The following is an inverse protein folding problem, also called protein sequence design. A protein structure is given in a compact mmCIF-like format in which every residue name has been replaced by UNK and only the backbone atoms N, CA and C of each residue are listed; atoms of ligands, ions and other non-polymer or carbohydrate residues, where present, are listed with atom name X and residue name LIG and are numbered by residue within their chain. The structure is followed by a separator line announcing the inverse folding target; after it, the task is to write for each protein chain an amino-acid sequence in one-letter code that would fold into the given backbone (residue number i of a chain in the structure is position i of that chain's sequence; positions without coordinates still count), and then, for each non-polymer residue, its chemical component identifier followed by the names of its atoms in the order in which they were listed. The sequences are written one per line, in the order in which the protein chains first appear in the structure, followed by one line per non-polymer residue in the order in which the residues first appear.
data_IF_501844911438
#
_entry.id   IF_501844911438
#
_cell.length_a   1.000
_cell.length_b   1.000
_cell.length_c   1.000
_cell.angle_alpha   90.00
_cell.angle_beta   90.00
_cell.angle_gamma   90.00
#
_symmetry.space_group_name_H-M   'P 1'
#
loop_
_entity.id
_entity.type
_entity.pdbx_description
1 polymer ?
#
# COMPACT_ATOMS: atom_id res chain seq x y z
N UNK A 1 38.21 -34.36 14.62
CA UNK A 1 37.03 -34.82 14.76
C UNK A 1 35.98 -33.54 15.37
N UNK A 2 34.90 -33.00 14.64
CA UNK A 2 33.86 -32.16 15.12
C UNK A 2 34.16 -31.15 16.39
N UNK A 3 33.99 -30.07 16.18
CA UNK A 3 33.11 -29.49 15.89
C UNK A 3 32.67 -28.54 14.83
N UNK A 4 31.57 -28.68 14.06
CA UNK A 4 31.04 -28.18 12.90
C UNK A 4 29.81 -27.53 13.28
N UNK A 5 29.82 -27.48 14.25
CA UNK A 5 27.91 -27.26 15.21
C UNK A 5 27.99 -26.36 16.36
N UNK A 6 28.82 -24.73 15.83
CA UNK A 6 28.62 -23.94 16.53
C UNK A 6 27.30 -23.51 15.02
N UNK A 7 25.99 -23.90 14.93
CA UNK A 7 25.14 -23.34 14.22
C UNK A 7 24.95 -21.98 14.34
N UNK A 8 25.09 -21.12 14.12
CA UNK A 8 24.95 -19.36 14.22
C UNK A 8 23.52 -19.40 14.95
N UNK A 9 23.86 -19.40 16.04
CA UNK A 9 22.55 -18.99 17.58
C UNK A 9 21.99 -17.81 16.83
N UNK A 10 22.73 -17.14 15.66
CA UNK A 10 22.60 -15.57 15.85
C UNK A 10 21.42 -16.00 14.69
N UNK A 11 21.63 -17.00 13.60
CA UNK A 11 20.81 -17.10 12.39
C UNK A 11 19.11 -17.03 12.94
N UNK A 12 18.29 -17.26 13.54
CA UNK A 12 17.21 -17.28 14.35
C UNK A 12 16.42 -16.06 14.51
N UNK A 13 17.49 -14.55 14.42
CA UNK A 13 17.22 -13.29 14.96
C UNK A 13 16.33 -12.80 14.16
N UNK A 14 14.77 -12.07 14.42
CA UNK A 14 13.62 -11.55 13.33
C UNK A 14 14.05 -10.19 13.14
N UNK A 15 15.03 -9.38 14.20
CA UNK A 15 15.46 -7.94 13.39
C UNK A 15 16.57 -8.05 13.53
N UNK A 16 16.73 -6.35 13.35
CA UNK A 16 18.17 -6.21 12.49
C UNK A 16 18.93 -5.45 13.70
N UNK A 17 18.51 -5.23 15.10
CA UNK A 17 19.15 -4.69 15.70
C UNK A 17 18.18 -5.25 17.27
N UNK A 18 18.87 -5.17 18.22
CA UNK A 18 18.16 -5.02 19.76
C UNK A 18 19.30 -4.84 20.85
N UNK A 19 18.96 -4.43 21.92
CA UNK A 19 19.99 -4.23 23.05
C UNK A 19 19.94 -4.99 23.73
N UNK A 20 21.51 -5.68 24.21
CA UNK A 20 22.05 -6.88 24.26
C UNK A 20 22.06 -6.23 26.14
N UNK A 21 22.05 -7.21 26.79
CA UNK A 21 22.18 -6.51 28.20
C UNK A 21 23.89 -7.21 28.55
N UNK A 22 24.47 -7.80 28.02
CA UNK A 22 26.38 -8.38 28.12
C UNK A 22 26.52 -7.23 27.79
N UNK A 23 26.53 -6.83 26.39
CA UNK A 23 27.63 -5.88 26.46
C UNK A 23 27.12 -4.49 26.43
N UNK A 24 25.80 -4.25 27.34
CA UNK A 24 25.21 -3.19 27.69
C UNK A 24 25.13 -2.10 26.57
N UNK A 25 24.47 -2.80 25.07
CA UNK A 25 24.11 -1.80 24.05
C UNK A 25 23.38 -2.05 23.53
N UNK A 26 22.88 -0.99 22.47
CA UNK A 26 22.19 -1.33 21.21
C UNK A 26 23.18 -1.92 19.71
N UNK A 27 22.85 -3.32 19.66
CA UNK A 27 23.65 -3.85 18.76
C UNK A 27 22.66 -4.29 17.44
N UNK A 28 23.32 -4.25 16.59
CA UNK A 28 23.15 -4.25 14.77
C UNK A 28 23.90 -5.57 14.24
N UNK A 29 22.60 -6.21 13.87
CA UNK A 29 23.19 -7.40 12.68
C UNK A 29 22.99 -7.18 11.82
N UNK A 30 24.02 -7.82 10.59
CA UNK A 30 23.60 -7.94 9.36
C UNK A 30 22.71 -8.87 8.92
N UNK A 31 21.71 -8.54 7.92
CA UNK A 31 20.71 -9.35 7.27
C UNK A 31 21.10 -10.52 6.86
N UNK A 32 22.21 -9.94 5.89
CA UNK A 32 22.30 -10.30 5.01
C UNK A 32 24.02 -10.42 4.35
N UNK A 33 24.87 -11.21 3.59
CA UNK A 33 26.09 -10.51 3.12
C UNK A 33 26.65 -9.50 2.51
N UNK A 34 26.66 -8.37 3.03
CA UNK A 34 27.69 -6.96 2.55
C UNK A 34 28.97 -7.37 2.07
N UNK A 35 29.61 -6.94 1.33
CA UNK A 35 30.71 -6.59 0.73
C UNK A 35 31.08 -5.48 0.55
N UNK A 36 32.49 -5.10 0.73
CA UNK A 36 32.86 -3.83 1.01
C UNK A 36 32.93 -3.26 -0.37
N UNK A 37 32.14 -2.15 0.11
CA UNK A 37 31.82 -0.64 -0.44
C UNK A 37 29.91 -1.00 -0.98
N UNK A 38 29.42 -2.06 -0.36
CA UNK A 38 27.96 -1.98 -0.63
C UNK A 38 27.74 -1.51 0.41
N UNK A 39 26.19 -0.71 0.13
CA UNK A 39 25.38 -0.24 1.10
C UNK A 39 24.63 -0.87 2.03
N UNK A 40 25.28 -0.56 3.57
CA UNK A 40 24.49 -1.57 4.64
C UNK A 40 23.00 -1.10 4.74
N UNK A 41 21.79 -2.18 5.01
CA UNK A 41 20.83 -0.85 5.34
C UNK A 41 20.07 -2.46 6.60
N UNK A 42 19.00 -1.54 7.29
CA UNK A 42 18.16 -1.57 8.49
C UNK A 42 16.70 -1.64 7.83
N UNK A 43 15.95 -2.84 8.57
CA UNK A 43 14.72 -3.01 8.27
C UNK A 43 14.45 -1.77 9.71
N UNK A 44 13.21 -0.80 9.41
CA UNK A 44 12.68 -0.05 9.99
C UNK A 44 11.48 -0.58 10.91
N UNK A 45 11.07 -1.59 10.46
CA UNK A 45 9.49 -2.19 11.01
C UNK A 45 8.72 -2.91 9.92
N UNK A 46 7.63 -3.14 10.54
CA UNK A 46 6.41 -3.57 9.63
C UNK A 46 5.52 -2.18 9.24
N UNK A 47 6.22 -1.34 8.76
CA UNK A 47 5.11 0.56 8.32
C UNK A 47 4.78 0.34 7.24
N UNK A 48 3.47 0.84 7.08
CA UNK A 48 2.66 0.49 5.58
C UNK A 48 3.74 1.93 4.97
N UNK A 49 3.34 2.15 3.68
CA UNK A 49 3.80 2.90 2.89
C UNK A 49 3.05 4.69 3.26
N UNK A 50 1.68 4.42 3.93
CA UNK A 50 1.69 5.72 4.49
C UNK A 50 2.00 6.09 5.90
N UNK A 51 2.57 5.47 6.72
CA UNK A 51 3.16 5.29 7.88
C UNK A 51 5.18 6.06 7.44
N UNK A 52 5.56 5.53 6.96
CA UNK A 52 6.59 5.48 6.18
C UNK A 52 6.35 7.07 5.51
N UNK A 53 5.56 7.59 4.53
CA UNK A 53 5.63 8.61 4.27
C UNK A 53 5.60 10.08 5.10
N UNK A 54 4.51 9.81 6.51
CA UNK A 54 4.08 10.20 7.50
C UNK A 54 5.65 10.56 8.52
N UNK A 55 5.97 9.61 8.79
CA UNK A 55 7.01 9.91 9.78
C UNK A 55 8.53 10.08 9.56
N UNK A 56 8.92 9.25 7.84
CA UNK A 56 9.62 9.15 7.53
C UNK A 56 10.54 10.00 6.44
N UNK A 57 9.16 10.43 5.81
CA UNK A 57 9.19 11.37 4.61
C UNK A 57 9.95 10.06 3.21
N UNK A 58 9.42 8.92 3.06
CA UNK A 58 9.62 8.33 1.96
C UNK A 58 9.02 6.98 1.81
N UNK A 59 8.56 7.00 0.79
CA UNK A 59 8.07 5.44 0.02
C UNK A 59 8.96 4.50 0.01
N UNK A 60 8.79 3.15 0.23
CA UNK A 60 9.30 2.04 -0.76
C UNK A 60 8.96 1.54 -2.07
N UNK A 61 9.43 1.24 -3.00
CA UNK A 61 9.00 1.04 -4.28
C UNK A 61 8.03 0.22 -4.16
N UNK A 62 9.01 -1.38 -3.56
CA UNK A 62 7.95 -2.79 -2.95
C UNK A 62 7.89 -3.13 -1.39
N UNK A 63 6.85 -2.22 -1.23
CA UNK A 63 6.64 -2.52 0.59
C UNK A 63 5.92 -3.92 0.42
N UNK A 64 6.80 -4.69 1.22
CA UNK A 64 5.38 -6.13 1.61
C UNK A 64 4.99 -5.87 2.44
N UNK A 65 5.19 -5.12 3.56
CA UNK A 65 3.93 -4.54 4.76
C UNK A 65 2.95 -3.53 4.81
N UNK A 66 3.04 -3.22 2.99
CA UNK A 66 1.91 -2.19 2.83
C UNK A 66 0.55 -2.84 2.82
N UNK A 67 -0.53 -2.09 3.57
CA UNK A 67 -1.59 -2.48 4.04
C UNK A 67 -2.83 -1.39 2.94
N UNK A 68 -3.81 -1.86 2.54
CA UNK A 68 -4.91 -0.68 1.99
C UNK A 68 -6.14 -1.27 2.76
N UNK A 69 -6.77 -0.19 3.05
CA UNK A 69 -8.17 -0.70 3.77
C UNK A 69 -8.87 0.48 3.25
N UNK A 70 -10.40 -0.85 3.11
CA UNK A 70 -11.31 -0.62 2.39
C UNK A 70 -12.88 0.06 3.29
N UNK A 71 -13.88 0.34 3.19
CA UNK A 71 -15.04 0.80 3.74
C UNK A 71 -15.88 -0.71 3.66
N UNK A 72 -16.01 -1.41 5.28
CA UNK A 72 -16.46 -2.25 5.86
C UNK A 72 -17.62 -2.29 6.23
N UNK A 73 -18.57 -2.96 5.81
CA UNK A 73 -20.30 -2.59 6.71
C UNK A 73 -20.26 -2.72 8.07
N UNK A 74 -20.93 -2.26 8.93
CA UNK A 74 -20.87 -2.28 10.21
C UNK A 74 -21.40 -3.48 10.83
N UNK A 75 -22.31 -3.93 10.32
CA UNK A 75 -22.95 -5.86 10.43
C UNK A 75 -21.45 -6.75 10.15
N UNK A 76 -20.40 -6.15 9.28
CA UNK A 76 -19.16 -6.81 9.30
C UNK A 76 -18.36 -7.34 10.94
N UNK A 77 -18.40 -5.85 11.55
CA UNK A 77 -17.44 -5.82 12.74
C UNK A 77 -18.28 -6.54 13.41
N UNK A 78 -20.04 -6.89 13.71
CA UNK A 78 -20.09 -7.21 14.82
C UNK A 78 -20.11 -8.82 14.57
N UNK A 79 -19.58 -9.45 13.47
CA UNK A 79 -19.92 -10.74 13.18
C UNK A 79 -18.47 -11.45 13.20
N UNK A 80 -17.25 -10.84 13.45
CA UNK A 80 -15.72 -10.96 13.73
C UNK A 80 -15.41 -10.77 15.16
N UNK A 81 -14.12 -11.24 15.31
CA UNK A 81 -13.71 -11.32 16.35
C UNK A 81 -12.38 -10.77 16.02
N UNK A 82 -12.00 -10.29 14.77
CA UNK A 82 -10.67 -9.66 14.36
C UNK A 82 -10.48 -8.53 14.74
N UNK A 83 -9.39 -7.97 14.67
CA UNK A 83 -9.72 -6.46 15.33
C UNK A 83 -9.24 -5.25 13.60
N UNK A 84 -9.53 -4.45 13.86
CA UNK A 84 -9.89 -3.58 12.33
C UNK A 84 -9.18 -3.31 11.68
N UNK A 85 -7.37 -3.33 12.11
CA UNK A 85 -6.56 -3.18 11.85
C UNK A 85 -5.86 -4.17 11.07
N UNK A 86 -6.42 -5.51 11.23
CA UNK A 86 -6.09 -6.75 10.86
C UNK A 86 -7.24 -6.96 9.09
N UNK A 87 -8.28 -6.00 8.67
CA UNK A 87 -9.02 -5.96 7.92
C UNK A 87 -8.47 -5.50 6.61
N UNK A 88 -7.61 -6.08 6.09
CA UNK A 88 -6.60 -5.09 5.00
C UNK A 88 -6.74 -5.92 3.97
N UNK A 89 -6.63 -5.01 2.57
CA UNK A 89 -5.69 -5.57 1.57
C UNK A 89 -4.22 -5.41 1.28
N UNK A 90 -3.56 -6.70 1.35
CA UNK A 90 -2.17 -6.55 0.83
C UNK A 90 -1.47 -5.94 -0.47
N UNK A 91 0.03 -5.63 -0.13
CA UNK A 91 0.17 -4.79 -1.54
C UNK A 91 0.35 -5.07 -2.76
N UNK A 92 -0.01 -6.61 -2.67
CA UNK A 92 -0.45 -7.27 -4.42
C UNK A 92 -1.73 -7.88 -4.60
N UNK A 93 -2.46 -7.04 -4.00
CA UNK A 93 -4.18 -7.09 -3.96
C UNK A 93 -4.90 -8.16 -3.25
N UNK A 94 -4.31 -8.88 -2.61
CA UNK A 94 -4.80 -10.19 -1.80
C UNK A 94 -5.64 -9.32 -0.81
N UNK A 95 -6.75 -10.23 -0.62
CA UNK A 95 -7.24 -9.43 0.91
C UNK A 95 -6.73 -10.77 1.93
N UNK A 96 -6.29 -9.59 2.99
CA UNK A 96 -6.05 -10.21 4.31
C UNK A 96 -6.48 -11.54 4.41
N UNK A 97 -6.26 -13.08 5.36
CA UNK A 97 -6.81 -13.77 6.19
C UNK A 97 -8.17 -13.82 7.06
N UNK A 98 -7.30 -12.68 7.78
CA UNK A 98 -8.73 -11.77 8.22
C UNK A 98 -10.04 -11.55 8.06
N UNK A 99 -9.77 -10.36 6.76
CA UNK A 99 -10.82 -10.19 6.18
C UNK A 99 -11.30 -11.11 5.12
N UNK A 100 -10.90 -11.99 4.46
CA UNK A 100 -11.33 -13.20 4.12
C UNK A 100 -12.45 -13.77 5.06
N UNK A 101 -11.96 -14.10 5.95
CA UNK A 101 -12.83 -14.78 7.16
C UNK A 101 -13.90 -14.57 7.84
N UNK A 102 -13.61 -12.83 7.64
CA UNK A 102 -14.72 -12.23 8.48
C UNK A 102 -15.56 -12.26 7.59
N UNK A 103 -15.15 -11.88 5.83
CA UNK A 103 -16.56 -11.59 4.72
C UNK A 103 -17.05 -13.26 4.87
N UNK A 104 -16.72 -14.10 5.19
CA UNK A 104 -17.23 -15.85 4.85
C UNK A 104 -17.66 -15.92 5.66
N UNK A 105 -17.39 -15.65 7.50
CA UNK A 105 -18.88 -15.76 8.46
C UNK A 105 -19.91 -14.99 7.94
N UNK A 106 -19.60 -13.89 7.72
CA UNK A 106 -20.52 -12.25 7.34
C UNK A 106 -22.02 -13.19 6.26
N UNK A 107 -20.95 -13.67 5.78
CA UNK A 107 -21.95 -14.17 4.33
C UNK A 107 -22.97 -15.21 4.87
N UNK A 108 -22.67 -15.76 6.27
CA UNK A 108 -22.71 -17.02 6.52
C UNK A 108 -24.24 -16.61 7.42
N UNK A 109 -25.50 -17.02 7.01
CA UNK A 109 -26.71 -16.98 7.96
C UNK A 109 -26.40 -17.06 9.63
N UNK A 110 -26.78 -16.22 10.52
CA UNK A 110 -26.69 -16.53 11.66
C UNK A 110 -27.11 -17.96 12.55
N UNK A 111 -28.15 -18.12 12.15
CA UNK A 111 -28.40 -19.66 12.81
C UNK A 111 -26.89 -20.96 12.16
N UNK A 112 -26.36 -20.62 11.47
CA UNK A 112 -25.16 -21.71 10.99
C UNK A 112 -23.90 -20.95 10.90
N UNK A 113 -23.70 -19.66 11.60
CA UNK A 113 -22.01 -19.44 11.91
C UNK A 113 -21.76 -20.76 12.40
N UNK A 114 -21.75 -21.15 14.31
CA UNK A 114 -21.35 -22.08 14.91
C UNK A 114 -20.69 -23.01 14.46
N UNK A 115 -21.53 -23.36 13.23
CA UNK A 115 -20.90 -25.07 12.58
C UNK A 115 -20.10 -24.81 11.81
N UNK A 116 -20.11 -23.76 10.92
CA UNK A 116 -18.98 -23.34 10.12
C UNK A 116 -17.48 -22.66 10.19
N UNK A 117 -17.28 -21.96 11.43
CA UNK A 117 -16.81 -21.04 12.07
C UNK A 117 -15.51 -21.83 12.10
N UNK A 118 -15.26 -23.26 12.48
CA UNK A 118 -14.02 -24.13 12.06
C UNK A 118 -13.45 -24.16 10.71
N UNK A 119 -14.23 -24.16 9.60
CA UNK A 119 -13.89 -24.05 8.13
C UNK A 119 -13.10 -22.46 7.62
N UNK A 120 -14.38 -21.71 8.61
CA UNK A 120 -13.65 -20.30 8.10
C UNK A 120 -12.16 -19.55 8.93
N UNK A 121 -12.10 -20.17 10.18
CA UNK A 121 -10.75 -19.83 11.10
C UNK A 121 -9.95 -21.10 10.36
N UNK A 122 -10.00 -22.06 9.80
CA UNK A 122 -8.55 -22.90 9.12
C UNK A 122 -8.96 -22.14 7.64
N UNK A 123 -9.59 -21.49 7.15
CA UNK A 123 -9.27 -20.87 6.20
C UNK A 123 -9.89 -21.67 4.79
N UNK A 124 -10.64 -22.58 4.83
CA UNK A 124 -11.13 -23.42 3.99
C UNK A 124 -12.76 -22.73 3.51
N UNK A 125 -13.09 -23.28 2.47
CA UNK A 125 -14.30 -22.66 1.60
C UNK A 125 -15.75 -23.43 2.80
N UNK A 126 -16.65 -21.94 3.01
CA UNK A 126 -17.74 -22.75 3.81
C UNK A 126 -18.66 -23.32 2.38
N UNK A 127 -18.60 -22.67 1.34
CA UNK A 127 -19.39 -23.10 0.05
C UNK A 127 -19.03 -22.52 -0.85
N UNK A 128 -19.42 -23.14 -2.61
CA UNK A 128 -18.43 -22.19 -3.75
C UNK A 128 -20.18 -21.36 -3.99
N UNK A 129 -21.23 -21.27 -3.72
CA UNK A 129 -22.27 -19.82 -3.54
C UNK A 129 -21.64 -18.80 -2.00
N UNK A 130 -21.15 -18.97 -1.43
CA UNK A 130 -20.74 -17.71 -0.11
C UNK A 130 -19.18 -17.78 -0.78
N UNK A 131 -18.51 -18.19 -1.53
CA UNK A 131 -16.81 -17.58 -2.03
C UNK A 131 -17.31 -17.16 -3.13
N UNK A 132 -18.33 -16.97 -4.27
CA UNK A 132 -19.13 -16.12 -5.13
C UNK A 132 -19.29 -15.13 -4.83
N UNK A 133 -20.35 -15.01 -3.50
CA UNK A 133 -20.91 -14.00 -2.92
C UNK A 133 -19.99 -12.92 -2.44
N UNK A 134 -19.02 -13.63 -1.67
CA UNK A 134 -18.11 -12.81 -1.42
C UNK A 134 -17.04 -11.97 -2.19
N UNK A 135 -16.93 -12.80 -3.10
CA UNK A 135 -15.99 -12.17 -4.41
C UNK A 135 -16.52 -11.17 -4.65
N UNK A 136 -17.46 -10.99 -5.68
CA UNK A 136 -18.66 -10.01 -6.01
C UNK A 136 -18.70 -8.81 -5.02
N UNK A 137 -19.10 -9.17 -4.13
CA UNK A 137 -18.97 -8.15 -3.08
C UNK A 137 -17.86 -7.22 -3.02
N UNK A 138 -16.45 -8.09 -2.57
CA UNK A 138 -15.20 -7.42 -2.36
C UNK A 138 -14.90 -6.79 -3.51
N UNK A 139 -15.23 -7.36 -4.86
CA UNK A 139 -14.70 -6.52 -6.31
C UNK A 139 -15.87 -5.28 -6.15
N UNK A 140 -16.92 -5.32 -6.12
CA UNK A 140 -17.95 -4.42 -6.01
C UNK A 140 -17.33 -2.86 -4.77
N UNK A 141 -17.64 -3.38 -3.76
CA UNK A 141 -16.87 -2.17 -2.90
C UNK A 141 -15.50 -1.93 -2.94
N UNK A 142 -14.57 -2.43 -4.01
CA UNK A 142 -12.92 -2.12 -4.84
C UNK A 142 -13.40 -1.28 -5.65
N UNK A 143 -14.41 -1.29 -6.96
CA UNK A 143 -14.60 -0.49 -7.82
C UNK A 143 -15.64 0.25 -7.39
N UNK A 144 -16.31 0.61 -6.14
CA UNK A 144 -17.30 1.67 -5.72
C UNK A 144 -16.03 2.68 -5.39
N UNK A 145 -14.81 2.13 -4.13
CA UNK A 145 -13.79 2.96 -3.67
C UNK A 145 -13.22 3.93 -4.76
N UNK A 146 -12.83 2.95 -5.93
CA UNK A 146 -11.78 3.67 -6.90
C UNK A 146 -12.36 4.76 -7.44
N UNK A 147 -14.15 4.55 -7.84
CA UNK A 147 -14.92 5.52 -8.16
C UNK A 147 -15.28 7.09 -7.73
N UNK A 148 -15.24 6.75 -6.28
CA UNK A 148 -15.04 7.82 -5.52
C UNK A 148 -13.83 8.86 -5.46
N UNK A 149 -12.82 8.34 -5.79
CA UNK A 149 -11.66 9.14 -5.20
C UNK A 149 -11.39 10.34 -6.46
N UNK A 150 -11.02 11.51 -5.96
CA UNK A 150 -11.28 12.30 -6.62
C UNK A 150 -10.12 12.22 -8.07
N UNK A 151 -9.13 11.40 -7.98
CA UNK A 151 -8.54 11.15 -9.39
C UNK A 151 -8.52 9.27 -9.82
N UNK A 152 -7.87 9.51 -10.98
CA UNK A 152 -7.97 8.31 -11.62
C UNK A 152 -6.75 7.52 -11.48
N UNK A 153 -6.54 5.72 -11.57
CA UNK A 153 -5.24 5.58 -12.22
C UNK A 153 -4.65 6.06 -13.16
N UNK A 154 -5.20 6.38 -14.40
CA UNK A 154 -4.24 6.62 -15.73
C UNK A 154 -4.08 8.34 -15.55
N UNK A 155 -5.00 9.01 -14.59
CA UNK A 155 -4.36 10.58 -14.39
C UNK A 155 -3.32 10.60 -13.37
N UNK A 156 -3.07 9.70 -12.53
CA UNK A 156 -2.04 9.77 -11.51
C UNK A 156 -0.70 9.22 -12.33
N UNK A 157 -0.54 8.35 -13.03
CA UNK A 157 0.52 7.56 -14.08
C UNK A 157 0.59 8.42 -14.77
N UNK A 158 -0.17 9.43 -15.30
CA UNK A 158 0.49 10.45 -16.71
C UNK A 158 1.03 11.47 -15.58
N UNK A 159 0.12 11.99 -14.53
CA UNK A 159 1.07 13.14 -13.59
C UNK A 159 2.21 12.81 -12.90
N UNK A 160 2.48 11.48 -12.74
CA UNK A 160 3.45 11.17 -12.39
C UNK A 160 5.01 11.15 -13.05
N UNK A 161 4.15 10.55 -14.49
CA UNK A 161 5.29 10.73 -15.52
C UNK A 161 5.44 12.20 -15.97
N UNK A 162 5.06 13.45 -15.94
CA UNK A 162 4.90 14.34 -16.15
C UNK A 162 6.24 14.76 -15.08
N UNK A 163 5.85 14.60 -14.39
CA UNK A 163 6.49 14.72 -12.64
C UNK A 163 8.32 14.42 -12.59
N UNK A 164 8.23 13.04 -13.60
CA UNK A 164 9.67 12.15 -14.17
C UNK A 164 10.43 12.78 -15.10
N UNK A 165 9.52 13.05 -16.23
CA UNK A 165 10.29 13.40 -17.44
C UNK A 165 10.01 14.78 -17.55
N UNK A 166 10.18 15.65 -16.96
CA UNK A 166 10.21 17.19 -17.05
C UNK A 166 11.50 17.73 -16.74
N UNK A 167 12.40 17.96 -17.33
CA UNK A 167 14.00 18.53 -17.15
C UNK A 167 13.40 19.82 -17.14
N UNK A 168 12.37 20.65 -17.77
CA UNK A 168 12.15 21.92 -17.36
C UNK A 168 10.71 22.08 -17.45
N UNK A 169 10.44 23.01 -16.28
CA UNK A 169 8.75 23.41 -15.57
C UNK A 169 7.67 23.73 -16.44
N UNK A 170 8.09 24.37 -17.34
CA UNK A 170 7.26 24.74 -18.89
C UNK A 170 6.59 23.32 -19.01
N UNK A 171 7.39 22.07 -19.75
CA UNK A 171 6.62 20.93 -20.07
C UNK A 171 6.07 20.39 -18.84
N UNK A 172 6.38 20.34 -17.26
CA UNK A 172 5.45 20.00 -16.70
C UNK A 172 3.71 20.88 -16.61
N UNK A 173 4.55 21.83 -16.66
CA UNK A 173 2.79 22.92 -16.68
C UNK A 173 1.96 22.65 -17.73
N UNK A 174 2.61 22.36 -18.56
CA UNK A 174 1.83 22.45 -20.35
C UNK A 174 1.03 20.61 -20.09
N UNK A 175 1.82 19.91 -19.36
CA UNK A 175 1.29 18.96 -19.27
C UNK A 175 0.26 18.34 -18.43
N UNK A 176 0.11 19.11 -17.03
CA UNK A 176 0.06 19.22 -15.94
C UNK A 176 -1.63 19.92 -16.12
N UNK A 177 -1.77 20.88 -16.93
CA UNK A 177 -2.87 22.07 -17.12
C UNK A 177 -4.02 21.02 -18.04
N UNK A 178 -3.56 19.72 -19.04
CA UNK A 178 -4.21 18.96 -19.56
C UNK A 178 -4.79 17.45 -19.00
N UNK A 179 -4.22 17.63 -17.87
CA UNK A 179 -4.68 15.90 -17.41
C UNK A 179 -4.69 16.28 -15.74
N UNK A 180 -5.01 16.99 -14.76
CA UNK A 180 -5.06 17.31 -13.43
C UNK A 180 -6.58 17.89 -13.36
N UNK A 181 -7.24 17.06 -12.58
CA UNK A 181 -8.48 17.67 -12.10
C UNK A 181 -7.70 19.65 -11.94
N UNK A 182 -8.45 20.66 -12.63
CA UNK A 182 -7.47 22.20 -12.71
C UNK A 182 -7.21 22.68 -11.15
N UNK A 183 -8.00 22.02 -10.08
CA UNK A 183 -7.58 22.22 -8.73
C UNK A 183 -6.29 22.16 -7.50
N UNK A 184 -6.00 21.17 -7.91
CA UNK A 184 -4.56 20.78 -7.09
C UNK A 184 -3.43 21.36 -7.71
N UNK A 185 -2.74 21.73 -9.06
CA UNK A 185 -2.11 22.40 -10.24
C UNK A 185 -2.55 23.59 -9.89
N UNK A 186 -3.48 24.33 -9.94
CA UNK A 186 -3.62 25.70 -9.45
C UNK A 186 -3.43 26.06 -7.94
N UNK A 187 -3.68 25.54 -6.79
CA UNK A 187 -3.35 25.63 -5.98
C UNK A 187 -1.94 25.42 -5.46
N UNK A 188 -1.14 24.25 -6.20
CA UNK A 188 0.28 24.55 -5.78
C UNK A 188 0.85 26.02 -6.72
N UNK A 189 0.50 26.53 -7.84
CA UNK A 189 0.98 27.61 -8.59
C UNK A 189 0.96 29.04 -7.85
N UNK A 190 -0.55 28.95 -6.91
CA UNK A 190 -1.34 30.04 -6.03
C UNK A 190 0.11 29.79 -4.87
N UNK A 191 0.10 28.52 -3.99
CA UNK A 191 1.06 28.51 -3.29
C UNK A 191 2.42 29.31 -3.60
N UNK A 192 2.89 29.27 -4.50
CA UNK A 192 3.98 29.67 -4.80
C UNK A 192 4.41 30.39 -5.73
N UNK A 193 3.11 31.43 -5.97
CA UNK A 193 2.96 32.62 -6.26
C UNK A 193 3.49 32.77 -7.78
N UNK A 194 2.81 31.65 -8.88
CA UNK A 194 3.28 31.29 -10.10
C UNK A 194 2.48 31.33 -11.21
N UNK A 195 1.31 32.50 -11.07
CA UNK A 195 0.09 32.47 -11.45
C UNK A 195 0.32 33.39 -12.38
N UNK A 196 1.29 34.32 -12.38
CA UNK A 196 1.25 35.58 -13.22
C UNK A 196 2.30 35.78 -14.72
N UNK A 197 3.24 34.37 -14.73
CA UNK A 197 3.79 34.06 -15.74
C UNK A 197 3.39 33.68 -16.90
N UNK A 198 3.10 35.32 -18.21
CA UNK A 198 2.77 35.05 -19.38
C UNK A 198 3.83 33.83 -20.17
N UNK A 199 4.64 33.75 -19.30
CA UNK A 199 5.26 32.60 -20.55
C UNK A 199 6.40 31.75 -19.32
N UNK A 200 6.15 30.85 -18.95
CA UNK A 200 6.79 29.65 -18.45
C UNK A 200 8.33 28.98 -18.44
N UNK A 201 9.02 29.67 -20.04
CA UNK A 201 9.75 29.44 -20.81
C UNK A 201 11.37 29.58 -19.46
N UNK A 202 11.19 30.70 -18.71
CA UNK A 202 12.42 30.86 -18.04
C UNK A 202 11.98 30.74 -16.57
N UNK A 203 11.07 29.94 -16.06
CA UNK A 203 10.71 30.29 -14.71
C UNK A 203 11.91 29.09 -13.96
N UNK A 204 12.93 29.57 -13.25
CA UNK A 204 13.84 28.70 -12.59
C UNK A 204 12.96 28.30 -11.16
N UNK A 205 12.49 27.25 -10.81
CA UNK A 205 11.60 27.02 -9.92
C UNK A 205 13.11 27.01 -8.75
N UNK A 206 12.34 27.84 -7.58
CA UNK A 206 13.07 28.51 -5.96
C UNK A 206 13.36 26.92 -5.46
N UNK A 207 14.42 26.67 -4.58
CA UNK A 207 14.62 25.57 -3.88
C UNK A 207 13.75 25.21 -3.14
N UNK A 208 12.97 26.06 -2.44
CA UNK A 208 11.64 25.84 -1.82
C UNK A 208 10.75 24.88 -2.55
N UNK A 209 10.21 25.81 -3.77
CA UNK A 209 9.42 25.07 -5.23
C UNK A 209 9.70 23.17 -5.67
N UNK A 210 11.03 23.31 -5.58
CA UNK A 210 11.80 22.19 -5.81
C UNK A 210 11.09 20.93 -5.03
N UNK A 211 11.54 21.55 -3.32
CA UNK A 211 11.13 20.35 -1.97
C UNK A 211 9.30 20.31 -2.35
N UNK A 212 8.79 21.20 -2.50
CA UNK A 212 7.53 21.21 -2.48
C UNK A 212 7.10 20.12 -3.62
N UNK A 213 7.31 20.05 -4.85
CA UNK A 213 7.15 19.34 -5.97
C UNK A 213 7.51 17.84 -5.60
N UNK A 214 8.87 17.92 -4.90
CA UNK A 214 9.39 16.99 -4.65
C UNK A 214 7.99 15.78 -3.42
N UNK A 215 8.13 16.21 -2.21
CA UNK A 215 6.78 15.97 -1.43
C UNK A 215 5.62 15.69 -2.47
N UNK A 216 4.89 16.85 -3.18
CA UNK A 216 3.40 15.91 -3.57
C UNK A 216 3.95 15.03 -4.84
N UNK A 217 5.16 14.66 -5.12
CA UNK A 217 5.47 13.64 -5.87
C UNK A 217 4.98 12.13 -5.03
N UNK A 218 5.70 12.35 -3.99
CA UNK A 218 5.65 10.79 -2.67
C UNK A 218 4.48 10.95 -2.48
N UNK A 219 3.61 12.36 -2.34
CA UNK A 219 2.02 12.24 -2.36
C UNK A 219 1.10 11.29 -3.64
N UNK A 220 1.89 11.69 -4.98
CA UNK A 220 0.96 11.50 -5.99
C UNK A 220 1.38 9.56 -6.08
N UNK A 221 2.36 9.89 -5.75
CA UNK A 221 3.16 8.29 -5.84
C UNK A 221 2.42 7.06 -4.86
N UNK A 222 2.13 7.44 -3.35
CA UNK A 222 1.25 6.88 -2.53
C UNK A 222 -0.27 6.97 -3.12
N UNK A 223 -0.56 7.91 -3.40
CA UNK A 223 -1.83 7.42 -3.83
C UNK A 223 -2.69 6.74 -5.29
N UNK A 224 -1.70 6.58 -6.50
CA UNK A 224 -0.93 6.06 -7.42
C UNK A 224 -1.57 4.65 -6.82
N UNK A 225 -0.27 4.04 -5.66
CA UNK A 225 -0.10 2.70 -4.90
C UNK A 225 -1.01 2.20 -4.87
N UNK A 226 -2.16 3.43 -3.73
CA UNK A 226 -3.23 2.80 -3.00
C UNK A 226 -4.40 2.49 -4.02
N UNK A 227 -3.98 2.82 -5.13
CA UNK A 227 -5.52 2.72 -6.36
C UNK A 227 -4.94 1.32 -6.93
N UNK A 228 -3.80 0.88 -7.55
CA UNK A 228 -3.16 0.13 -7.72
C UNK A 228 -3.46 -1.32 -7.34
N UNK A 229 -3.39 -1.17 -5.73
CA UNK A 229 -3.48 -2.33 -4.84
C UNK A 229 -4.78 -2.84 -4.76
N UNK A 230 -5.75 -1.94 -5.07
CA UNK A 230 -7.15 -1.92 -5.02
C UNK A 230 -8.17 -2.64 -6.67
N UNK A 231 -7.35 -2.23 -7.72
CA UNK A 231 -7.55 -2.98 -8.72
C UNK A 231 -6.71 -4.00 -9.17
N UNK A 232 -5.35 -4.29 -7.88
CA UNK A 232 -4.96 -5.69 -8.17
C UNK A 232 -5.88 -6.47 -7.39
N UNK A 233 -7.18 -6.10 -6.23
CA UNK A 233 -7.87 -7.20 -5.91
C UNK A 233 -9.16 -7.52 -6.47
N UNK A 234 -9.67 -6.41 -7.32
CA UNK A 234 -10.74 -6.38 -8.16
C UNK A 234 -9.98 -7.49 -9.41
N UNK A 235 -9.01 -7.97 -9.78
CA UNK A 235 -8.36 -8.76 -10.66
C UNK A 235 -8.44 -10.13 -9.66
N UNK A 236 -7.61 -9.95 -8.51
CA UNK A 236 -8.07 -11.15 -7.68
C UNK A 236 -9.39 -12.10 -7.76
N UNK A 237 -9.93 -11.13 -7.43
CA UNK A 237 -11.20 -11.44 -7.10
C UNK A 237 -12.29 -12.02 -8.38
N UNK A 238 -11.81 -11.49 -9.26
CA UNK A 238 -12.54 -11.81 -11.10
C UNK A 238 -11.42 -13.18 -11.20
N UNK A 239 -9.99 -13.63 -11.04
CA UNK A 239 -9.59 -14.61 -11.04
C UNK A 239 -10.39 -15.83 -10.17
N UNK A 240 -10.50 -15.58 -9.19
CA UNK A 240 -11.23 -16.36 -8.14
C UNK A 240 -12.97 -17.14 -8.66
N UNK A 241 -13.72 -16.14 -9.21
CA UNK A 241 -14.78 -16.26 -9.67
C UNK A 241 -14.45 -16.85 -11.17
N UNK A 242 -13.83 -16.12 -11.61
CA UNK A 242 -13.50 -17.82 -13.19
C UNK A 242 -13.32 -19.43 -12.79
N UNK A 243 -12.68 -19.77 -11.96
CA UNK A 243 -12.01 -20.36 -10.94
C UNK A 243 -12.93 -21.01 -10.58
N UNK A 244 -13.82 -20.66 -10.08
CA UNK A 244 -15.27 -21.43 -9.20
C UNK A 244 -16.49 -21.40 -10.32
N UNK A 245 -16.98 -20.98 -11.35
CA UNK A 245 -18.11 -20.92 -12.48
C UNK A 245 -17.46 -22.04 -13.45
N UNK A 246 -16.44 -22.28 -13.34
CA UNK A 246 -16.14 -23.24 -14.23
C UNK A 246 -16.12 -24.63 -13.57
#
# INVERSE_FOLDING_TARGET
MVDAEQLDSHSWRLTDGGFEEDANAYCFYAREHYKKGDQVLLCYGTYTNLELLEHYGFLLQENPNDKVFIPLEPALYSSTSWSKESLYIHHNGKPSFALLAALRLWATPQSRRRSVGHLVYSGSRVSTDNEIFIMKWLSKTCDAVLRNLPTSLEEDTFLLNAMDNSQDFSTFMEITKLVSSRDETCTFLETHNMKDTHSFTDVILSRKARRSMDRWKLAVQWRLKYKKVIFDCITYCNKILDSLLK
#
